data_IF_580271152771
#
_entry.id   IF_580271152771
#
_cell.length_a   1.000
_cell.length_b   1.000
_cell.length_c   1.000
_cell.angle_alpha   90.00
_cell.angle_beta   90.00
_cell.angle_gamma   90.00
#
_symmetry.space_group_name_H-M   'P 1'
#
loop_
_entity.id
_entity.type
_entity.pdbx_description
1 polymer ?
#
# COMPACT_ATOMS: atom_id res chain seq x y z
N UNK A 1 17.47 15.71 15.42
CA UNK A 1 17.37 16.14 14.00
C UNK A 1 17.26 15.40 13.04
N UNK A 2 17.72 14.17 13.13
CA UNK A 2 17.78 13.65 12.15
C UNK A 2 16.58 12.33 12.14
N UNK A 3 15.93 12.21 13.44
CA UNK A 3 14.27 11.55 13.73
C UNK A 3 13.40 12.52 12.84
N UNK A 4 13.00 13.85 13.35
CA UNK A 4 12.08 14.65 12.63
C UNK A 4 12.24 14.75 10.94
N UNK A 5 13.92 14.09 10.03
CA UNK A 5 13.93 14.12 8.91
C UNK A 5 12.86 12.71 8.46
N UNK A 6 13.28 11.28 9.35
CA UNK A 6 12.57 10.14 9.01
C UNK A 6 11.21 9.86 9.22
N UNK A 7 10.79 10.93 10.35
CA UNK A 7 9.51 11.33 10.80
C UNK A 7 8.61 11.57 9.68
N UNK A 8 9.52 12.55 8.72
CA UNK A 8 8.40 13.64 8.21
C UNK A 8 8.53 12.85 6.69
N UNK A 9 9.59 11.33 6.75
CA UNK A 9 9.37 11.16 5.37
C UNK A 9 8.28 9.35 5.55
N UNK A 10 8.75 8.89 6.44
CA UNK A 10 7.67 8.08 7.05
C UNK A 10 5.68 8.38 6.53
N UNK A 11 5.86 9.77 7.41
CA UNK A 11 4.24 10.00 6.80
C UNK A 11 3.88 10.82 5.56
N UNK A 12 5.14 11.20 4.73
CA UNK A 12 5.12 11.91 3.43
C UNK A 12 4.52 10.49 2.33
N UNK A 13 5.63 9.27 2.81
CA UNK A 13 5.48 7.77 2.15
C UNK A 13 4.30 7.50 2.36
N UNK A 14 3.42 7.50 3.59
CA UNK A 14 2.40 6.80 3.94
C UNK A 14 0.98 7.46 3.29
N UNK A 15 1.57 8.61 3.08
CA UNK A 15 0.00 9.73 2.50
C UNK A 15 0.21 9.42 1.30
N UNK A 16 1.40 9.10 0.45
CA UNK A 16 1.45 8.98 -1.17
C UNK A 16 0.93 7.42 -1.15
N UNK A 17 1.23 6.08 -0.77
CA UNK A 17 0.84 5.43 -1.19
C UNK A 17 -0.90 5.21 -0.41
N UNK A 18 -1.47 5.87 0.28
CA UNK A 18 -2.43 5.89 0.29
C UNK A 18 -3.43 6.50 -0.72
N UNK A 19 -2.68 7.89 -1.00
CA UNK A 19 -3.41 8.61 -2.42
C UNK A 19 -3.48 7.65 -3.47
N UNK A 20 -1.98 6.59 -4.13
CA UNK A 20 -2.17 5.75 -5.05
C UNK A 20 -3.06 4.66 -4.75
N UNK A 21 -3.46 3.81 -3.59
CA UNK A 21 -3.80 2.94 -3.62
C UNK A 21 -6.04 3.62 -3.38
N UNK A 22 -5.89 5.08 -2.79
CA UNK A 22 -7.28 4.98 -2.44
C UNK A 22 -7.83 5.62 -4.36
N UNK A 23 -6.70 6.28 -5.25
CA UNK A 23 -7.33 5.93 -7.15
C UNK A 23 -7.01 4.67 -7.85
N UNK A 24 -5.96 3.64 -7.01
CA UNK A 24 -6.14 2.44 -8.07
C UNK A 24 -7.81 1.74 -7.30
N UNK A 25 -8.20 1.86 -6.18
CA UNK A 25 -9.11 1.54 -5.60
C UNK A 25 -10.36 1.70 -6.62
N UNK A 26 -10.52 2.77 -6.51
CA UNK A 26 -11.87 3.38 -7.25
C UNK A 26 -11.71 3.27 -8.26
N UNK A 27 -10.55 3.49 -9.16
CA UNK A 27 -10.79 2.70 -10.83
C UNK A 27 -11.20 1.31 -11.02
N UNK A 28 -10.19 0.21 -10.29
CA UNK A 28 -11.22 -1.06 -10.26
C UNK A 28 -12.64 -1.30 -9.73
N UNK A 29 -12.83 -0.42 -9.01
CA UNK A 29 -14.77 -0.46 -9.04
C UNK A 29 -15.70 0.82 -10.06
N UNK A 30 -14.88 1.29 -10.84
CA UNK A 30 -15.71 2.13 -11.39
C UNK A 30 -15.40 1.48 -13.34
N UNK A 31 -13.84 0.74 -13.20
CA UNK A 31 -14.30 0.03 -14.59
C UNK A 31 -14.70 -1.22 -14.45
N UNK A 32 -15.27 -1.63 -13.14
CA UNK A 32 -15.89 -2.94 -13.38
C UNK A 32 -15.07 -4.41 -13.68
N UNK A 33 -13.80 -3.93 -13.45
CA UNK A 33 -12.58 -5.02 -13.59
C UNK A 33 -12.96 -6.12 -12.63
N UNK A 34 -13.93 -7.04 -12.78
CA UNK A 34 -13.70 -8.51 -12.24
C UNK A 34 -12.44 -8.87 -13.02
N UNK A 35 -11.10 -8.91 -12.29
CA UNK A 35 -10.07 -9.81 -12.52
C UNK A 35 -10.59 -11.12 -12.37
N UNK A 36 -11.17 -11.57 -13.72
CA UNK A 36 -11.36 -12.96 -14.61
C UNK A 36 -10.34 -13.29 -14.88
N UNK A 37 -9.90 -13.70 -13.95
CA UNK A 37 -8.30 -15.03 -13.79
C UNK A 37 -9.21 -16.33 -13.32
N UNK A 38 -9.94 -16.80 -14.12
CA UNK A 38 -10.72 -18.59 -13.96
C UNK A 38 -11.43 -18.36 -13.26
N UNK A 39 -12.82 -17.29 -13.47
CA UNK A 39 -14.60 -17.12 -13.35
C UNK A 39 -14.72 -16.87 -11.73
N UNK A 40 -13.75 -16.75 -10.81
CA UNK A 40 -13.87 -16.25 -9.76
C UNK A 40 -13.98 -14.37 -9.67
N UNK A 41 -14.82 -13.89 -9.38
CA UNK A 41 -15.10 -12.02 -9.06
C UNK A 41 -14.04 -12.06 -7.62
N UNK A 42 -12.99 -11.70 -8.14
CA UNK A 42 -11.96 -11.36 -6.39
C UNK A 42 -12.33 -9.90 -6.48
N UNK A 43 -12.85 -9.31 -4.99
CA UNK A 43 -12.98 -8.04 -5.12
C UNK A 43 -12.06 -7.01 -4.36
N UNK A 44 -12.30 -5.84 -4.28
CA UNK A 44 -10.83 -5.39 -3.53
C UNK A 44 -10.94 -5.67 -2.48
N UNK A 45 -11.87 -5.67 -1.64
CA UNK A 45 -11.20 -5.91 0.02
C UNK A 45 -10.89 -7.69 0.09
N UNK A 46 -10.81 -8.65 -0.82
CA UNK A 46 -10.26 -9.93 -0.81
C UNK A 46 -8.75 -9.56 -1.41
N UNK A 47 -8.31 -8.43 -2.23
CA UNK A 47 -7.56 -8.47 -2.61
C UNK A 47 -6.53 -8.03 -1.40
N UNK A 48 -7.16 -6.46 -0.27
CA UNK A 48 -6.45 -6.27 0.68
C UNK A 48 -6.27 -7.03 1.83
N UNK A 49 -6.94 -7.69 1.44
CA UNK A 49 -6.66 -8.80 2.50
C UNK A 49 -5.59 -9.91 2.26
N UNK A 50 -5.18 -10.66 0.48
CA UNK A 50 -4.52 -11.35 0.51
C UNK A 50 -2.98 -10.39 0.84
N UNK A 51 -3.26 -8.89 0.38
CA UNK A 51 -1.68 -8.32 0.64
C UNK A 51 -1.32 -8.23 2.46
N UNK A 52 -2.70 -8.28 3.38
CA UNK A 52 -2.62 -8.22 4.61
C UNK A 52 -1.98 -9.64 5.01
N UNK A 53 -2.61 -10.73 4.74
CA UNK A 53 -2.56 -12.06 4.96
C UNK A 53 -0.75 -12.18 4.39
N UNK A 54 -0.09 -11.79 3.40
CA UNK A 54 1.10 -11.66 3.04
C UNK A 54 1.96 -11.48 3.91
N UNK A 55 1.81 -9.54 3.64
CA UNK A 55 2.72 -9.08 5.07
C UNK A 55 3.06 -9.61 6.54
N UNK A 56 1.73 -10.52 6.62
CA UNK A 56 1.25 -11.06 7.97
C UNK A 56 2.73 -12.44 8.23
N UNK A 57 2.13 -13.14 7.23
CA UNK A 57 3.05 -14.09 7.13
C UNK A 57 3.96 -14.59 6.55
N UNK A 58 4.99 -13.51 6.05
CA UNK A 58 6.57 -13.15 5.37
C UNK A 58 6.86 -12.00 6.95
N UNK A 59 6.21 -11.22 7.95
CA UNK A 59 7.08 -11.27 9.09
C UNK A 59 6.87 -11.69 9.98
N UNK A 60 6.14 -13.08 10.13
CA UNK A 60 6.29 -14.26 11.13
C UNK A 60 7.82 -14.79 10.64
N UNK A 61 7.82 -15.35 9.57
CA UNK A 61 8.86 -16.16 8.98
C UNK A 61 10.04 -15.31 8.72
N UNK A 62 10.09 -13.52 8.82
CA UNK A 62 11.42 -12.99 9.37
C UNK A 62 11.51 -12.88 10.51
N UNK A 63 10.76 -13.26 11.59
CA UNK A 63 10.84 -12.85 12.79
C UNK A 63 10.34 -11.63 13.49
N UNK A 64 10.16 -10.52 12.34
CA UNK A 64 9.55 -9.36 12.73
C UNK A 64 8.50 -8.90 13.63
N UNK A 65 8.85 -9.25 14.81
CA UNK A 65 8.04 -9.33 16.18
C UNK A 65 6.93 -7.94 16.38
N UNK A 66 8.06 -6.90 15.86
CA UNK A 66 7.07 -5.17 16.03
C UNK A 66 5.92 -5.02 14.84
N UNK A 67 6.51 -5.81 13.75
CA UNK A 67 5.67 -6.13 12.40
C UNK A 67 4.27 -6.67 12.47
N UNK A 68 4.27 -7.81 13.14
CA UNK A 68 3.44 -8.73 13.79
C UNK A 68 2.26 -8.16 14.60
N UNK A 69 2.97 -7.56 15.75
CA UNK A 69 2.57 -6.90 16.79
C UNK A 69 1.49 -5.52 16.00
N UNK A 70 2.06 -5.20 15.57
CA UNK A 70 1.43 -3.99 14.67
C UNK A 70 0.26 -4.00 13.33
N UNK A 71 0.27 -5.22 13.41
CA UNK A 71 -0.68 -6.08 12.07
C UNK A 71 -1.40 -6.55 12.66
N UNK A 72 -1.77 -7.16 14.17
CA UNK A 72 -2.83 -7.53 14.93
C UNK A 72 -3.21 -6.93 15.70
N UNK A 73 -2.61 -5.86 16.36
CA UNK A 73 -3.24 -4.86 17.05
C UNK A 73 -4.81 -4.55 17.21
N UNK A 74 -4.98 -4.10 15.72
CA UNK A 74 -6.56 -3.82 15.54
C UNK A 74 -7.57 -4.92 15.73
N UNK A 75 -6.59 -6.45 15.69
CA UNK A 75 -7.94 -7.98 15.82
C UNK A 75 -6.73 -8.81 14.46
N UNK A 76 -7.51 -9.97 14.40
CA UNK A 76 -6.69 -10.92 13.76
C UNK A 76 -6.91 -10.27 12.27
N UNK A 77 -6.09 -10.17 10.83
CA UNK A 77 -6.40 -9.81 9.76
C UNK A 77 -7.53 -10.30 8.61
N UNK A 78 -7.83 -11.83 8.81
CA UNK A 78 -8.70 -11.98 8.62
C UNK A 78 -10.39 -11.50 8.81
N UNK A 79 -10.27 -10.66 10.13
CA UNK A 79 -11.23 -9.85 10.56
C UNK A 79 -11.27 -8.36 10.13
N UNK A 80 -10.15 -8.09 9.48
CA UNK A 80 -10.05 -6.87 9.70
C UNK A 80 -10.58 -6.11 7.99
N UNK A 81 -11.54 -5.41 8.02
CA UNK A 81 -12.24 -4.62 7.25
C UNK A 81 -10.92 -3.53 6.44
N UNK A 82 -10.86 -3.91 4.91
CA UNK A 82 -10.14 -2.79 4.55
C UNK A 82 -8.66 -2.78 4.95
N UNK A 83 -7.73 -4.02 5.29
CA UNK A 83 -6.68 -3.59 6.19
C UNK A 83 -5.51 -3.04 5.72
N UNK A 84 -5.50 -2.67 4.35
CA UNK A 84 -4.34 -1.85 3.50
C UNK A 84 -4.70 -0.44 3.86
N UNK A 85 -5.58 0.14 3.98
CA UNK A 85 -5.95 1.42 4.04
C UNK A 85 -5.87 1.67 5.80
N UNK A 86 -6.57 0.45 7.04
CA UNK A 86 -6.03 0.43 8.06
C UNK A 86 -4.82 1.12 7.86
N UNK A 87 -3.73 -0.24 7.56
CA UNK A 87 -2.15 -0.07 7.99
C UNK A 87 -1.90 1.67 7.67
N UNK A 88 -2.41 1.89 6.30
CA UNK A 88 -1.71 2.89 5.57
C UNK A 88 -2.00 4.61 6.56
N UNK A 89 -3.11 4.04 7.31
CA UNK A 89 -4.18 5.75 8.22
C UNK A 89 -2.94 5.29 9.39
N UNK A 90 -2.66 3.97 10.15
CA UNK A 90 -1.88 4.32 11.23
C UNK A 90 -0.64 4.54 10.80
N UNK A 91 0.12 3.72 9.79
CA UNK A 91 1.36 4.80 9.27
C UNK A 91 1.61 6.03 9.37
N UNK A 92 0.30 6.93 8.51
CA UNK A 92 0.08 8.19 8.66
C UNK A 92 0.27 8.91 9.83
N UNK A 93 -0.59 8.12 10.97
CA UNK A 93 -0.63 8.85 12.82
C UNK A 93 0.48 8.40 13.06
N UNK A 94 1.58 7.93 12.70
CA UNK A 94 3.09 7.70 13.41
C UNK A 94 2.40 6.70 14.73
N UNK A 95 1.53 5.62 14.32
CA UNK A 95 0.92 4.45 15.08
C UNK A 95 2.11 3.11 15.38
N UNK A 96 2.85 3.15 14.22
CA UNK A 96 3.94 2.26 13.91
C UNK A 96 5.25 2.32 14.85
N UNK A 97 5.98 1.58 15.49
CA UNK A 97 7.18 1.40 15.59
C UNK A 97 7.77 2.06 14.30
N UNK A 98 9.42 2.87 14.59
CA UNK A 98 9.90 3.04 13.58
C UNK A 98 10.13 1.84 12.25
N UNK A 99 11.15 1.08 13.18
CA UNK A 99 11.80 -0.17 12.20
C UNK A 99 10.53 -0.64 11.48
N UNK A 100 8.75 -0.69 12.25
CA UNK A 100 7.75 -1.61 11.76
C UNK A 100 7.19 -0.66 10.66
N UNK A 101 7.45 0.81 10.66
CA UNK A 101 6.96 1.65 9.81
C UNK A 101 8.02 1.36 8.31
N UNK A 102 9.35 1.49 8.21
CA UNK A 102 10.11 1.29 7.63
C UNK A 102 9.56 0.19 6.92
N UNK A 103 9.73 -0.63 7.30
CA UNK A 103 9.45 -2.36 7.29
C UNK A 103 7.98 -2.88 6.13
N UNK A 104 6.65 -1.83 6.74
CA UNK A 104 5.71 -1.94 5.55
C UNK A 104 5.88 -1.37 5.07
N UNK A 105 6.33 0.09 5.01
CA UNK A 105 6.66 0.89 3.86
C UNK A 105 7.68 0.74 2.97
N UNK A 106 8.44 0.08 2.90
CA UNK A 106 9.53 -0.58 1.85
C UNK A 106 8.62 -1.85 0.67
N UNK A 107 7.71 -2.54 1.83
CA UNK A 107 7.03 -3.48 0.93
C UNK A 107 5.53 -3.01 0.45
N UNK A 108 5.08 -1.94 0.98
CA UNK A 108 3.92 -1.56 0.52
C UNK A 108 4.26 -1.02 -0.69
N UNK A 109 5.23 0.07 -0.87
CA UNK A 109 5.17 0.75 -2.00
C UNK A 109 5.49 -0.14 -3.39
N UNK A 110 6.66 -1.46 -3.04
CA UNK A 110 6.92 -2.33 -4.05
C UNK A 110 5.52 -2.65 -4.26
N UNK A 111 4.75 -3.33 -3.69
CA UNK A 111 3.27 -4.19 -3.84
C UNK A 111 2.43 -2.99 -4.80
N UNK A 112 1.95 -1.85 -4.30
CA UNK A 112 1.23 -0.88 -4.86
C UNK A 112 1.79 -0.42 -5.68
N UNK A 113 2.93 -0.13 -6.07
CA UNK A 113 3.87 0.46 -7.47
C UNK A 113 3.45 -0.65 -8.71
N UNK A 114 3.76 -2.03 -8.09
CA UNK A 114 3.67 -2.95 -8.86
C UNK A 114 2.55 -3.62 -9.65
N UNK A 115 1.46 -2.82 -8.62
CA UNK A 115 0.11 -3.22 -8.92
C UNK A 115 -0.59 -1.51 -9.91
N UNK A 116 0.10 -0.31 -9.53
CA UNK A 116 -0.53 0.98 -10.37
C UNK A 116 0.27 0.41 -11.90
N UNK A 117 1.85 -0.38 -11.91
CA UNK A 117 2.15 -0.34 -13.37
C UNK A 117 1.33 -1.60 -14.27
N UNK A 118 0.82 -2.17 -13.76
CA UNK A 118 0.27 -3.80 -14.70
C UNK A 118 -1.36 -3.20 -14.58
N UNK A 119 -2.06 -2.47 -13.65
CA UNK A 119 -3.05 -1.35 -14.03
C UNK A 119 -3.35 -0.49 -13.70
N UNK A 120 -2.41 0.49 -13.86
CA UNK A 120 -2.13 2.37 -14.21
C UNK A 120 -2.68 2.25 -15.80
N UNK A 121 -3.74 3.45 -16.17
CA UNK A 121 -3.29 3.60 -17.47
C UNK A 121 -1.97 3.69 -18.12
N UNK A 122 -1.96 2.87 -19.43
CA UNK A 122 -0.93 2.87 -19.67
C UNK A 122 -0.59 4.59 -20.24
N UNK A 123 0.61 4.62 -19.97
CA UNK A 123 0.91 6.31 -20.29
C UNK A 123 1.16 6.49 -21.99
N UNK A 124 0.21 6.37 -22.59
CA UNK A 124 -0.10 6.06 -24.09
C UNK A 124 -1.46 6.72 -24.28
N UNK A 125 -2.19 7.70 -23.17
CA UNK A 125 -3.60 8.55 -23.75
C UNK A 125 -3.19 9.77 -23.50
N UNK A 126 -2.22 10.64 -24.39
CA UNK A 126 -1.99 11.73 -24.40
C UNK A 126 -2.98 13.09 -24.57
N UNK A 127 -3.73 12.93 -23.29
CA UNK A 127 -4.85 14.08 -23.00
C UNK A 127 -4.30 14.63 -21.03
N UNK A 128 -3.81 15.18 -21.27
CA UNK A 128 -3.90 16.26 -20.27
C UNK A 128 -2.19 15.98 -19.37
N UNK A 129 -1.25 16.01 -19.87
CA UNK A 129 0.09 16.28 -18.63
C UNK A 129 1.24 15.20 -18.99
N UNK A 130 1.73 14.99 -19.86
CA UNK A 130 2.48 13.72 -20.00
C UNK A 130 3.71 13.43 -18.94
N UNK A 131 3.79 12.34 -18.56
CA UNK A 131 4.38 10.97 -17.81
C UNK A 131 6.05 11.52 -17.21
N UNK A 132 6.24 13.31 -17.31
CA UNK A 132 7.41 13.54 -16.87
C UNK A 132 7.63 13.86 -15.16
N UNK A 133 6.66 14.22 -14.92
CA UNK A 133 5.97 14.65 -13.65
C UNK A 133 6.93 13.90 -12.16
N UNK A 134 6.52 11.86 -12.53
CA UNK A 134 6.68 10.96 -11.83
C UNK A 134 8.00 10.35 -11.81
N UNK A 135 9.21 10.79 -12.82
CA UNK A 135 10.69 10.70 -12.35
C UNK A 135 11.16 11.22 -11.96
N UNK A 136 10.47 12.75 -11.58
CA UNK A 136 11.46 13.97 -11.36
C UNK A 136 11.57 13.94 -9.93
N UNK A 137 10.81 13.51 -9.11
CA UNK A 137 10.94 13.45 -7.08
C UNK A 137 11.87 13.09 -6.63
N UNK A 138 13.03 11.64 -7.15
CA UNK A 138 13.52 11.14 -6.81
C UNK A 138 15.07 10.96 -6.96
N UNK A 139 15.71 11.92 -7.60
CA UNK A 139 16.74 12.42 -7.62
C UNK A 139 16.78 14.19 -7.53
N UNK A 140 16.96 14.77 -6.60
CA UNK A 140 17.82 15.69 -6.18
C UNK A 140 17.40 16.18 -4.42
#
# INVERSE_FOLDING_TARGET
MLDVLQENTIRAQATHLSELWHRLSTQHIALGCSCNMTGISVTLEDFERDIADYLWAESERLGETRVVAFLLSPGPVAEQHQPIRLILTRLQKEQAPPEAADWLLSRLTKTIESYAKLHGPAVEAPLLGGSRAWRSAYRD
#
